data_IF_620639229722
#
_entry.id   IF_620639229722
#
_cell.length_a   1.000
_cell.length_b   1.000
_cell.length_c   1.000
_cell.angle_alpha   90.00
_cell.angle_beta   90.00
_cell.angle_gamma   90.00
#
_symmetry.space_group_name_H-M   'P 1'
#
loop_
_entity.id
_entity.type
_entity.pdbx_description
1 polymer ?
#
# COMPACT_ATOMS: atom_id res chain seq x y z
N UNK A 1 26.60 -6.32 15.45
CA UNK A 1 25.11 -5.97 15.86
C UNK A 1 24.14 -6.85 15.21
N UNK A 2 23.16 -7.07 16.24
CA UNK A 2 22.21 -8.71 15.77
C UNK A 2 20.64 -7.50 15.83
N UNK A 3 20.09 -7.73 14.73
CA UNK A 3 19.32 -7.52 13.89
C UNK A 3 17.91 -8.02 13.68
N UNK A 4 16.65 -7.85 13.42
CA UNK A 4 15.43 -8.63 12.91
C UNK A 4 14.36 -7.57 12.50
N UNK A 5 13.52 -8.19 12.08
CA UNK A 5 12.72 -7.72 11.26
C UNK A 5 11.68 -8.40 10.54
N UNK A 6 10.46 -7.95 9.95
CA UNK A 6 9.52 -8.31 8.76
C UNK A 6 9.34 -7.87 7.62
N UNK A 7 9.04 -9.24 7.00
CA UNK A 7 8.86 -8.96 5.21
C UNK A 7 7.50 -9.05 4.92
N UNK A 8 7.17 -7.49 4.50
CA UNK A 8 5.39 -7.47 4.41
C UNK A 8 5.52 -6.02 3.10
N UNK A 9 5.19 -6.63 2.13
CA UNK A 9 4.99 -5.80 0.78
C UNK A 9 4.34 -4.70 1.22
N UNK A 10 3.71 -3.60 1.00
CA UNK A 10 3.42 -2.34 1.12
C UNK A 10 1.42 -2.35 0.56
N UNK A 11 1.45 -3.15 -0.28
CA UNK A 11 0.42 -4.13 -0.84
C UNK A 11 -0.57 -4.73 0.09
N UNK A 12 0.17 -5.31 0.94
CA UNK A 12 -0.55 -6.36 2.18
C UNK A 12 -1.02 -5.52 3.20
N UNK A 13 -0.63 -4.28 3.36
CA UNK A 13 -1.18 -3.33 4.44
C UNK A 13 -2.75 -3.11 4.62
N UNK A 14 -3.43 -3.64 5.18
CA UNK A 14 -4.89 -3.38 5.57
C UNK A 14 -4.89 -1.61 4.77
N UNK A 15 -5.96 -1.73 4.06
CA UNK A 15 -6.64 -0.87 3.22
C UNK A 15 -8.28 -0.81 3.41
N UNK A 16 -9.12 0.54 3.05
CA UNK A 16 -10.56 0.83 2.81
C UNK A 16 -10.37 0.72 1.18
N UNK A 17 -9.14 1.01 0.93
CA UNK A 17 -9.55 1.09 -0.91
C UNK A 17 -8.60 0.02 -2.06
N UNK A 18 -9.07 -1.17 -1.01
CA UNK A 18 -8.88 -2.74 -1.97
C UNK A 18 -7.28 -2.96 -1.93
N UNK A 19 -6.36 -2.32 -1.19
CA UNK A 19 -5.05 -2.25 -1.57
C UNK A 19 -4.26 -1.32 -0.42
N UNK A 20 -3.31 -2.44 0.01
CA UNK A 20 -2.00 -1.46 1.11
C UNK A 20 -1.47 -0.37 0.43
N UNK A 21 -1.72 0.71 0.70
CA UNK A 21 -0.55 1.73 0.96
C UNK A 21 -0.04 2.74 1.30
N UNK A 22 1.03 3.55 1.13
CA UNK A 22 1.68 4.80 2.44
C UNK A 22 0.73 5.59 2.73
N UNK A 23 -0.96 5.33 3.52
CA UNK A 23 -1.02 5.53 4.59
C UNK A 23 -1.07 5.45 5.79
N UNK A 24 -2.67 6.10 7.03
CA UNK A 24 -2.05 6.00 8.25
C UNK A 24 -1.92 4.75 8.51
N UNK A 25 -2.42 3.64 8.18
CA UNK A 25 -1.99 1.92 8.28
C UNK A 25 -0.69 2.03 8.12
N UNK A 26 0.40 2.57 7.07
CA UNK A 26 1.77 2.12 6.95
C UNK A 26 2.37 2.88 8.05
N UNK A 27 1.98 3.73 8.77
CA UNK A 27 2.31 4.57 10.20
C UNK A 27 2.18 3.94 11.20
N UNK A 28 0.59 2.59 11.19
CA UNK A 28 0.60 2.38 12.63
C UNK A 28 1.20 1.01 12.57
N UNK A 29 1.47 0.36 11.24
CA UNK A 29 2.74 -0.95 10.81
C UNK A 29 3.75 -0.66 11.38
N UNK A 30 4.29 1.13 11.02
CA UNK A 30 6.10 0.69 11.27
C UNK A 30 6.05 0.97 12.87
N UNK A 31 4.91 1.85 13.44
CA UNK A 31 4.63 1.85 15.21
C UNK A 31 4.51 0.27 15.91
N UNK A 32 4.07 -0.52 15.51
CA UNK A 32 4.05 -1.86 15.77
C UNK A 32 5.18 -2.31 15.29
N UNK A 33 6.10 -2.58 14.67
CA UNK A 33 7.27 -2.96 14.10
C UNK A 33 8.36 -2.20 15.22
N UNK A 34 8.41 -1.16 15.86
CA UNK A 34 8.83 -0.29 16.90
C UNK A 34 8.90 -0.79 17.98
N UNK A 35 7.37 -1.09 18.15
CA UNK A 35 7.11 -1.84 19.86
C UNK A 35 7.44 -2.89 20.05
N UNK A 36 7.30 -3.88 18.72
CA UNK A 36 7.89 -5.72 18.37
C UNK A 36 9.32 -5.41 18.93
N UNK A 37 10.15 -4.36 18.71
CA UNK A 37 11.78 -4.27 18.77
C UNK A 37 11.82 -5.08 17.56
N UNK A 38 11.14 -4.81 16.38
CA UNK A 38 12.03 -5.54 14.81
C UNK A 38 12.75 -3.88 14.54
N UNK A 39 13.53 -3.82 13.74
CA UNK A 39 14.54 -3.05 13.15
C UNK A 39 14.49 -2.46 11.59
N UNK A 40 13.79 -3.58 10.72
CA UNK A 40 13.99 -3.62 9.40
C UNK A 40 12.72 -4.09 9.06
N UNK A 41 12.20 -3.28 7.97
CA UNK A 41 10.69 -3.60 7.19
C UNK A 41 11.52 -4.04 5.80
N UNK A 42 11.68 -5.15 5.39
CA UNK A 42 11.75 -6.08 4.22
C UNK A 42 10.05 -5.38 3.15
N UNK A 43 10.50 -4.69 2.11
CA UNK A 43 9.31 -4.68 1.10
C UNK A 43 9.76 -5.52 -0.50
N UNK A 44 8.30 -6.06 -0.86
CA UNK A 44 8.92 -5.87 -2.63
C UNK A 44 9.24 -4.50 -3.09
N UNK A 45 9.30 -4.92 -4.74
CA UNK A 45 9.91 -3.37 -5.38
C UNK A 45 8.80 -2.95 -5.62
N UNK A 46 8.58 -1.11 -5.66
CA UNK A 46 7.71 0.14 -5.41
C UNK A 46 7.18 0.40 -6.81
N UNK A 47 7.71 -0.19 -8.07
CA UNK A 47 7.47 -0.13 -9.13
C UNK A 47 6.39 -0.12 -9.55
N UNK A 48 5.25 0.04 -10.87
CA UNK A 48 4.12 0.00 -11.22
C UNK A 48 4.59 -1.82 -11.99
N UNK A 49 3.47 -2.58 -11.48
CA UNK A 49 3.38 -3.64 -11.52
C UNK A 49 3.06 -3.98 -12.72
N UNK A 50 3.70 -5.16 -13.28
CA UNK A 50 3.07 -5.75 -14.64
C UNK A 50 2.43 -6.86 -14.77
N UNK A 51 2.76 -7.68 -15.75
CA UNK A 51 1.66 -9.01 -15.87
C UNK A 51 1.57 -10.00 -14.34
N UNK A 52 0.29 -10.15 -14.62
CA UNK A 52 -0.21 -10.92 -12.96
C UNK A 52 0.19 -10.10 -11.88
N UNK A 53 0.15 -8.69 -12.15
CA UNK A 53 0.84 -7.77 -10.72
C UNK A 53 1.76 -8.15 -10.15
N UNK A 54 3.03 -8.49 -10.90
CA UNK A 54 4.25 -8.75 -10.56
C UNK A 54 5.10 -7.51 -10.39
N UNK A 55 5.74 -7.03 -9.08
CA UNK A 55 5.97 -6.29 -8.66
C UNK A 55 7.78 -5.74 -9.21
N UNK A 56 7.85 -7.75 -10.09
CA UNK A 56 9.41 -7.42 -10.63
C UNK A 56 8.91 -7.54 -12.13
N UNK A 57 7.85 -6.85 -12.82
CA UNK A 57 7.72 -7.00 -14.22
C UNK A 57 8.06 -5.40 -13.97
N UNK A 58 7.88 -4.55 -13.95
CA UNK A 58 7.70 -3.22 -14.23
C UNK A 58 8.54 -2.45 -15.33
N UNK A 59 7.32 -1.08 -15.91
CA UNK A 59 8.24 -0.99 -16.83
C UNK A 59 8.86 0.28 -16.84
N UNK A 60 9.12 0.60 -15.73
CA UNK A 60 9.75 1.38 -14.94
C UNK A 60 10.92 0.90 -13.68
N UNK A 61 12.23 1.61 -13.70
CA UNK A 61 12.57 1.02 -12.67
C UNK A 61 13.07 2.04 -11.50
N UNK A 62 12.60 2.99 -12.00
CA UNK A 62 12.58 4.68 -11.62
C UNK A 62 11.04 5.28 -11.09
N UNK A 63 10.03 4.95 -11.62
CA UNK A 63 8.86 5.42 -11.14
C UNK A 63 8.09 4.68 -9.78
N UNK A 64 7.48 4.94 -9.04
CA UNK A 64 6.60 4.48 -7.79
C UNK A 64 5.06 4.03 -8.67
N UNK A 65 4.75 3.14 -8.06
CA UNK A 65 3.33 2.26 -8.03
C UNK A 65 2.56 3.52 -7.83
N UNK A 66 1.33 4.17 -8.67
CA UNK A 66 0.79 4.44 -8.17
C UNK A 66 -0.66 4.31 -7.37
N UNK A 67 -0.77 3.14 -7.19
CA UNK A 67 -1.72 2.53 -6.25
C UNK A 67 -1.11 2.26 -4.70
N UNK A 68 -0.23 3.10 -4.20
CA UNK A 68 0.67 3.66 -2.66
C UNK A 68 0.17 4.68 -2.76
N UNK A 69 -0.54 5.57 -3.23
CA UNK A 69 -0.64 7.05 -3.31
C UNK A 69 -2.12 6.43 -2.30
N UNK A 70 -2.06 7.13 -0.76
CA UNK A 70 -2.83 7.72 -0.12
C UNK A 70 -3.89 8.80 -0.43
N UNK A 71 -5.38 8.06 -0.67
CA UNK A 71 -6.66 8.51 -1.23
C UNK A 71 -6.87 9.45 -0.13
N UNK A 72 -7.16 9.13 1.21
CA UNK A 72 -7.27 10.26 2.26
C UNK A 72 -6.21 11.65 2.57
N UNK A 73 -4.88 11.36 2.00
CA UNK A 73 -4.75 12.43 1.93
C UNK A 73 -4.95 13.79 1.08
N UNK A 74 -5.24 13.34 -0.47
CA UNK A 74 -5.48 13.64 -1.55
C UNK A 74 -7.37 14.29 -1.50
N UNK A 75 -7.99 13.57 -0.36
CA UNK A 75 -9.32 14.19 0.01
C UNK A 75 -9.58 15.21 1.20
N UNK A 76 -8.36 15.00 1.93
CA UNK A 76 -7.93 16.32 2.98
C UNK A 76 -7.08 17.63 2.08
N UNK A 77 -6.65 16.87 1.04
CA UNK A 77 -6.11 18.35 0.54
C UNK A 77 -6.90 18.99 -0.97
N UNK A 78 -7.97 18.68 -0.79
CA UNK A 78 -9.33 18.99 -1.29
C UNK A 78 -8.97 19.00 -2.90
N UNK A 79 -7.98 18.08 -3.35
CA UNK A 79 -8.10 17.20 -5.06
C UNK A 79 -9.02 16.05 -5.27
N UNK A 80 -9.50 15.32 -4.26
CA UNK A 80 -10.00 14.31 -4.53
C UNK A 80 -11.70 14.83 -3.13
N UNK A 81 -12.73 14.47 -3.86
CA UNK A 81 -13.99 14.05 -2.62
C UNK A 81 -14.02 12.93 -2.58
N UNK A 82 -15.09 12.63 -1.38
CA UNK A 82 -15.37 11.45 -0.38
C UNK A 82 -15.82 10.34 -1.48
N UNK A 83 -17.20 11.20 -2.25
CA UNK A 83 -17.92 10.49 -3.18
C UNK A 83 -17.42 10.18 -4.23
N UNK A 84 -16.24 10.66 -4.73
CA UNK A 84 -15.67 10.14 -5.84
C UNK A 84 -14.74 8.62 -5.63
N UNK A 85 -14.40 8.71 -4.35
CA UNK A 85 -13.56 7.66 -3.95
C UNK A 85 -14.56 6.37 -3.42
N UNK A 86 -15.94 6.68 -3.06
CA UNK A 86 -16.52 6.20 -2.60
C UNK A 86 -17.53 5.26 -3.79
N UNK A 87 -17.15 6.31 -4.84
CA UNK A 87 -18.45 5.80 -5.95
C UNK A 87 -17.68 4.30 -6.71
N UNK A 88 -16.47 3.64 -6.52
CA UNK A 88 -15.37 2.97 -7.26
C UNK A 88 -16.64 1.83 -6.57
N UNK A 89 -16.40 0.76 -7.85
CA UNK A 89 -17.01 -0.75 -7.43
C UNK A 89 -15.76 -1.52 -7.42
N UNK A 90 -15.55 -2.21 -6.38
CA UNK A 90 -14.67 -3.14 -6.02
C UNK A 90 -15.44 -4.69 -5.99
N UNK A 91 -16.29 -5.18 -6.84
CA UNK A 91 -17.49 -5.89 -7.13
C UNK A 91 -17.77 -6.46 -5.70
N UNK A 92 -18.62 -7.95 -5.58
CA UNK A 92 -19.36 -8.27 -4.92
C UNK A 92 -18.99 -8.77 -3.68
N UNK A 93 -17.82 -9.51 -4.34
CA UNK A 93 -16.82 -10.64 -3.29
C UNK A 93 -15.63 -9.94 -2.61
N UNK A 94 -15.58 -9.92 -1.01
CA UNK A 94 -14.67 -9.35 -0.52
C UNK A 94 -13.84 -9.99 -0.02
N UNK A 95 -13.38 -11.01 -1.22
CA UNK A 95 -11.99 -11.86 -0.82
C UNK A 95 -11.33 -11.50 -2.37
N UNK A 96 -12.24 -10.58 -3.19
CA UNK A 96 -11.11 -10.37 -4.65
C UNK A 96 -11.80 -8.74 -5.30
N UNK A 97 -10.62 -8.31 -5.70
CA UNK A 97 -11.36 -6.72 -6.81
C UNK A 97 -11.47 -7.10 -7.91
N UNK A 98 -12.63 -7.19 -8.78
CA UNK A 98 -12.57 -7.33 -9.76
C UNK A 98 -12.28 -5.70 -10.67
#
# INVERSE_FOLDING_TARGET
MRESGVLLPVASLPSDYGIGCFSKEAYEFVDQLKAGGQKNWQILPLGPTGYGDSPYQSFSTFAGNPYFIDLETLINEELLTREECDACDFGDNGEFID
#
